data_IF_896939622429
#
_entry.id   IF_896939622429
#
_cell.length_a   1.000
_cell.length_b   1.000
_cell.length_c   1.000
_cell.angle_alpha   90.00
_cell.angle_beta   90.00
_cell.angle_gamma   90.00
#
_symmetry.space_group_name_H-M   'P 1'
#
loop_
_entity.id
_entity.type
_entity.pdbx_description
1 polymer ?
#
# COMPACT_ATOMS: atom_id res chain seq x y z
N UNK A 1 -14.51 -0.11 9.19
CA UNK A 1 -13.82 -0.29 10.42
C UNK A 1 -12.40 0.16 10.81
N UNK A 2 -12.33 0.54 11.28
CA UNK A 2 -10.73 1.09 11.92
C UNK A 2 -9.43 0.75 11.69
N UNK A 3 -8.07 1.24 11.39
CA UNK A 3 -7.02 0.09 11.35
C UNK A 3 -6.96 -0.19 13.00
N UNK A 4 -7.34 0.59 13.51
CA UNK A 4 -6.92 0.18 15.37
C UNK A 4 -7.90 -1.07 15.84
N UNK A 5 -8.90 -1.59 15.05
CA UNK A 5 -10.09 -2.70 15.69
C UNK A 5 -8.69 -3.61 15.02
N UNK A 6 -8.37 -3.71 13.94
CA UNK A 6 -7.57 -4.94 13.70
C UNK A 6 -6.20 -5.31 14.81
N UNK A 7 -5.78 -4.56 15.92
CA UNK A 7 -5.05 -4.71 16.41
C UNK A 7 -5.33 -6.08 17.73
N UNK A 8 -6.31 -6.31 18.03
CA UNK A 8 -6.63 -7.11 19.20
C UNK A 8 -7.16 -8.89 18.17
N UNK A 9 -7.26 -8.48 17.24
CA UNK A 9 -8.20 -9.54 16.72
C UNK A 9 -7.11 -10.82 16.37
N UNK A 10 -7.64 -12.06 16.16
CA UNK A 10 -7.38 -13.00 16.09
C UNK A 10 -7.11 -13.05 14.13
N UNK A 11 -6.32 -12.13 13.56
CA UNK A 11 -6.01 -12.38 11.79
C UNK A 11 -5.50 -13.25 11.47
N UNK A 12 -6.02 -14.04 10.27
CA UNK A 12 -5.27 -14.75 9.41
C UNK A 12 -5.45 -14.03 7.83
N UNK A 13 -5.13 -14.61 7.13
CA UNK A 13 -4.75 -14.39 5.79
C UNK A 13 -4.90 -15.34 4.89
N UNK A 14 -5.70 -15.26 3.58
CA UNK A 14 -6.51 -16.25 2.61
C UNK A 14 -5.24 -16.06 1.47
N UNK A 15 -4.49 -15.53 1.72
CA UNK A 15 -3.62 -15.24 0.20
C UNK A 15 -1.81 -15.80 0.73
N UNK A 16 -0.71 -15.50 0.03
CA UNK A 16 0.36 -15.44 0.38
C UNK A 16 1.38 -15.64 1.67
N UNK A 17 0.49 -13.88 1.56
CA UNK A 17 1.57 -13.31 2.95
C UNK A 17 0.52 -13.75 3.60
N UNK A 18 1.36 -13.46 5.44
CA UNK A 18 0.84 -13.01 6.31
C UNK A 18 0.01 -11.46 6.59
N UNK A 19 -0.93 -11.54 7.40
CA UNK A 19 -1.20 -10.05 8.19
C UNK A 19 -0.85 -8.97 8.45
N UNK A 20 0.73 -9.45 8.75
CA UNK A 20 1.93 -9.01 9.39
C UNK A 20 2.69 -8.48 7.95
N UNK A 21 2.86 -8.87 6.87
CA UNK A 21 3.58 -8.66 5.96
C UNK A 21 2.83 -7.89 4.55
N UNK A 22 1.64 -8.31 4.82
CA UNK A 22 0.57 -7.44 4.34
C UNK A 22 0.39 -5.85 4.76
N UNK A 23 -0.03 -5.86 5.98
CA UNK A 23 0.14 -4.52 6.30
C UNK A 23 1.95 -3.52 6.56
N UNK A 24 2.98 -4.37 6.82
CA UNK A 24 4.18 -4.02 6.28
C UNK A 24 4.19 -3.33 5.01
N UNK A 25 4.21 -4.25 4.06
CA UNK A 25 3.88 -3.80 2.37
C UNK A 25 3.37 -2.73 2.19
N UNK A 26 1.95 -2.66 2.54
CA UNK A 26 1.05 -1.29 2.60
C UNK A 26 1.67 0.08 3.27
N UNK A 27 2.54 0.25 4.58
CA UNK A 27 2.99 0.69 5.23
C UNK A 27 4.32 1.57 3.84
N UNK A 28 4.98 0.14 3.36
CA UNK A 28 6.40 0.79 2.44
C UNK A 28 5.88 1.35 1.32
N UNK A 29 4.77 1.10 0.73
CA UNK A 29 3.84 2.32 -0.07
C UNK A 29 3.96 3.03 0.05
N UNK A 30 3.21 3.34 0.96
CA UNK A 30 2.95 4.91 2.05
C UNK A 30 4.59 5.86 1.71
N UNK A 31 5.06 5.11 2.62
CA UNK A 31 6.77 5.52 3.12
C UNK A 31 7.28 5.88 1.37
N UNK A 32 7.57 5.19 0.33
CA UNK A 32 7.94 5.21 -1.03
C UNK A 32 7.37 6.33 -1.63
N UNK A 33 6.15 6.87 -1.22
CA UNK A 33 5.51 7.98 -1.87
C UNK A 33 5.74 9.49 -1.28
N UNK A 34 7.06 9.06 -0.21
CA UNK A 34 7.88 10.70 0.14
C UNK A 34 8.69 10.58 0.15
N UNK A 35 9.77 9.16 0.27
CA UNK A 35 10.62 8.95 0.02
C UNK A 35 11.72 8.79 -1.30
N UNK A 36 10.81 8.01 -1.68
CA UNK A 36 11.20 7.55 -3.51
C UNK A 36 11.00 5.81 -3.63
N UNK A 37 10.41 5.55 -4.35
CA UNK A 37 10.44 4.04 -4.61
C UNK A 37 11.98 3.77 -5.45
N UNK A 38 12.50 2.65 -5.18
CA UNK A 38 13.76 2.27 -5.28
C UNK A 38 13.92 2.01 -6.87
N UNK A 39 12.61 0.80 -7.40
CA UNK A 39 12.60 0.76 -8.90
C UNK A 39 11.41 1.23 -9.70
N UNK A 40 11.90 2.13 -11.01
CA UNK A 40 10.73 2.55 -11.57
C UNK A 40 10.46 1.82 -12.38
N UNK A 41 8.87 1.66 -13.32
CA UNK A 41 8.91 1.52 -14.78
C UNK A 41 9.37 2.49 -15.48
N UNK A 42 9.34 1.66 -16.89
CA UNK A 42 10.02 2.95 -17.90
C UNK A 42 8.80 4.00 -17.59
N UNK A 43 9.72 5.55 -18.36
CA UNK A 43 8.82 6.88 -18.27
C UNK A 43 7.40 6.56 -19.31
N UNK A 44 7.81 6.08 -20.38
CA UNK A 44 7.00 5.54 -21.44
C UNK A 44 5.41 4.66 -20.77
N UNK A 45 5.57 3.71 -19.83
CA UNK A 45 5.19 3.48 -19.69
C UNK A 45 4.08 3.94 -18.85
N UNK A 46 4.57 4.93 -17.44
CA UNK A 46 3.66 5.53 -16.27
C UNK A 46 3.14 6.31 -17.67
N UNK A 47 3.40 7.22 -18.53
CA UNK A 47 3.16 8.08 -19.20
C UNK A 47 1.60 7.92 -19.67
N UNK A 48 1.29 6.13 -20.04
CA UNK A 48 0.96 5.50 -21.24
C UNK A 48 -0.51 4.58 -19.93
N UNK A 49 -0.17 3.30 -20.46
CA UNK A 49 -0.68 2.23 -19.57
C UNK A 49 -0.66 2.36 -17.68
N UNK A 50 0.32 3.09 -17.26
CA UNK A 50 0.21 3.62 -15.42
C UNK A 50 -0.62 4.60 -15.57
N UNK A 51 -0.98 5.40 -16.21
CA UNK A 51 -2.19 6.46 -16.28
C UNK A 51 -3.46 6.02 -16.49
N UNK A 52 -3.21 5.58 -17.58
CA UNK A 52 -4.60 4.44 -17.75
C UNK A 52 -5.27 3.82 -16.56
N UNK A 53 -4.33 2.93 -16.16
CA UNK A 53 -5.28 1.97 -14.90
C UNK A 53 -5.29 3.17 -13.96
N UNK A 54 -4.75 3.81 -13.13
CA UNK A 54 -5.05 4.46 -12.72
C UNK A 54 -6.39 5.46 -12.68
N UNK A 55 -6.34 5.89 -13.95
CA UNK A 55 -7.49 6.48 -13.64
C UNK A 55 -8.75 5.91 -13.96
N UNK A 56 -8.65 4.50 -14.34
CA UNK A 56 -9.62 3.64 -14.06
C UNK A 56 -10.12 3.39 -13.00
N UNK A 57 -9.13 2.96 -12.07
CA UNK A 57 -9.41 2.35 -10.78
C UNK A 57 -9.43 3.68 -9.76
N UNK A 58 -8.97 5.04 -10.03
CA UNK A 58 -9.78 6.55 -9.85
C UNK A 58 -11.29 6.43 -9.88
N UNK A 59 -11.82 6.30 -10.56
CA UNK A 59 -13.26 6.37 -11.08
C UNK A 59 -14.07 5.35 -10.61
N UNK A 60 -13.33 3.89 -10.50
CA UNK A 60 -13.73 2.63 -9.73
C UNK A 60 -13.95 2.92 -8.31
N UNK A 61 -13.18 3.64 -7.68
CA UNK A 61 -13.09 3.75 -6.31
C UNK A 61 -11.97 2.34 -5.74
N UNK A 62 -11.54 1.64 -6.74
CA UNK A 62 -10.81 0.17 -6.46
C UNK A 62 -10.44 0.05 -7.32
N UNK A 63 -8.51 -1.01 -6.98
CA UNK A 63 -7.38 -1.16 -7.65
C UNK A 63 -7.71 -2.89 -7.54
N UNK A 64 -7.12 -3.05 -8.66
CA UNK A 64 -6.98 -4.62 -7.98
C UNK A 64 -5.44 -4.68 -9.06
N UNK A 65 -4.50 -5.66 -8.10
CA UNK A 65 -3.30 -6.19 -8.73
C UNK A 65 -2.54 -7.36 -8.08
N UNK A 66 -2.02 -8.11 -8.29
CA UNK A 66 -1.27 -8.94 -7.45
C UNK A 66 -0.68 -8.89 -6.05
N UNK A 67 -1.75 -9.77 -5.01
CA UNK A 67 -1.46 -9.26 -4.00
C UNK A 67 -0.23 -9.73 -3.01
N UNK A 68 0.61 -10.84 -4.11
CA UNK A 68 1.96 -11.12 -3.18
C UNK A 68 3.64 -11.07 -4.39
N UNK A 69 2.73 -9.89 -4.70
CA UNK A 69 3.97 -8.65 -5.70
C UNK A 69 4.43 -7.87 -4.84
N UNK A 70 5.80 -7.69 -4.27
CA UNK A 70 7.30 -6.79 -2.81
C UNK A 70 6.96 -5.40 -4.21
N UNK A 71 7.21 -4.65 -3.63
CA UNK A 71 7.58 -3.42 -4.30
C UNK A 71 9.04 -3.71 -4.93
N UNK A 72 9.04 -3.26 -6.09
CA UNK A 72 10.66 -3.59 -6.69
C UNK A 72 11.65 -2.68 -6.07
N UNK A 73 12.63 -3.66 -5.32
CA UNK A 73 13.88 -3.29 -4.88
C UNK A 73 13.86 -2.43 -3.45
N UNK A 74 12.41 -2.62 -2.79
CA UNK A 74 11.75 -2.37 -1.42
C UNK A 74 12.55 -3.25 -0.63
N UNK A 75 12.35 -2.57 1.17
CA UNK A 75 12.93 -3.79 1.49
C UNK A 75 12.44 -5.23 1.73
N UNK A 76 12.60 -6.42 2.31
CA UNK A 76 12.06 -7.41 2.08
C UNK A 76 11.07 -7.46 2.38
N UNK A 77 10.00 -8.49 2.52
CA UNK A 77 9.09 -8.33 3.90
C UNK A 77 9.02 -9.68 4.24
N UNK A 78 9.99 -9.75 5.62
CA UNK A 78 9.61 -10.92 6.55
C UNK A 78 8.37 -11.65 7.02
N UNK A 79 8.40 -12.58 6.47
CA UNK A 79 7.07 -13.69 6.47
C UNK A 79 6.07 -13.76 7.99
N UNK A 80 7.03 -13.25 9.11
CA UNK A 80 6.57 -13.12 10.90
C UNK A 80 6.46 -12.34 11.25
N UNK A 81 5.98 -11.63 12.07
CA UNK A 81 6.16 -10.79 13.05
C UNK A 81 4.87 -10.01 13.81
N UNK A 82 5.50 -9.11 14.68
CA UNK A 82 4.05 -8.66 15.35
C UNK A 82 3.12 -7.53 14.35
N UNK A 83 2.00 -8.45 14.98
CA UNK A 83 0.71 -7.73 13.87
C UNK A 83 0.90 -6.12 14.71
N UNK A 84 1.21 -6.03 15.80
CA UNK A 84 0.55 -4.86 16.19
C UNK A 84 1.43 -3.35 16.05
N UNK A 85 2.94 -3.83 15.75
CA UNK A 85 3.84 -3.20 15.30
C UNK A 85 3.69 -3.04 13.76
N UNK A 86 3.37 -3.94 13.06
CA UNK A 86 3.08 -3.38 11.79
C UNK A 86 2.01 -2.75 11.15
N UNK A 87 0.84 -2.74 12.27
CA UNK A 87 -0.34 -1.71 12.48
C UNK A 87 0.27 -0.76 12.83
N UNK A 88 0.99 -0.22 13.42
CA UNK A 88 1.45 0.88 13.83
C UNK A 88 2.05 2.22 12.96
N UNK A 89 2.80 0.92 12.39
CA UNK A 89 4.47 1.71 11.23
C UNK A 89 2.79 2.28 10.27
N UNK A 90 2.36 1.23 9.78
CA UNK A 90 1.33 1.41 9.00
C UNK A 90 0.91 2.88 8.83
N UNK A 91 -0.16 2.98 10.42
CA UNK A 91 -0.96 4.41 10.67
C UNK A 91 0.45 5.37 10.93
N UNK A 92 1.47 5.07 11.44
CA UNK A 92 2.87 6.32 11.37
C UNK A 92 2.83 6.64 9.83
N UNK A 93 2.93 5.88 8.64
CA UNK A 93 3.35 6.13 7.67
C UNK A 93 2.05 6.91 7.34
N UNK A 94 0.92 6.86 7.50
CA UNK A 94 -0.45 7.85 6.85
C UNK A 94 -0.55 8.84 7.85
N UNK A 95 0.21 8.78 8.81
CA UNK A 95 0.41 10.22 9.61
C UNK A 95 1.78 11.24 8.85
N UNK A 96 2.57 10.64 8.65
CA UNK A 96 3.92 11.03 8.36
C UNK A 96 3.59 11.74 6.64
N UNK A 97 3.23 11.18 5.75
CA UNK A 97 2.54 11.20 4.39
C UNK A 97 1.50 12.32 4.84
N UNK A 98 0.33 12.57 5.41
CA UNK A 98 -0.68 13.58 5.94
C UNK A 98 0.24 14.65 6.45
N UNK A 99 1.47 15.10 7.28
CA UNK A 99 2.09 15.54 7.43
C UNK A 99 3.52 16.36 6.51
N UNK A 100 3.68 15.37 5.31
CA UNK A 100 5.03 15.88 4.23
C UNK A 100 4.07 16.78 3.76
N UNK A 101 5.13 17.94 3.91
CA UNK A 101 5.15 19.54 2.61
C UNK A 101 5.62 19.19 1.49
N UNK A 102 6.64 18.58 1.72
CA UNK A 102 7.52 18.13 0.50
C UNK A 102 7.46 17.92 -0.77
N UNK A 103 8.00 17.52 -1.87
CA UNK A 103 7.73 17.12 -3.04
C UNK A 103 7.66 15.81 -3.23
N UNK A 104 6.55 15.06 -3.29
CA UNK A 104 5.98 13.83 -3.31
C UNK A 104 7.19 13.02 -4.29
N UNK A 105 7.62 12.00 -4.28
CA UNK A 105 8.10 11.38 -5.42
C UNK A 105 7.01 10.47 -6.37
N UNK A 106 7.49 10.68 -7.47
CA UNK A 106 6.70 9.36 -8.80
C UNK A 106 6.23 8.18 -8.21
N UNK A 107 5.08 8.02 -8.14
CA UNK A 107 4.48 6.42 -8.33
C UNK A 107 5.52 5.74 -9.30
N UNK A 108 5.89 4.40 -8.81
CA UNK A 108 6.49 3.62 -9.33
C UNK A 108 5.80 3.10 -10.39
N UNK A 109 4.87 2.82 -10.83
CA UNK A 109 3.61 2.47 -12.29
C UNK A 109 3.06 3.83 -12.79
N UNK A 110 2.65 4.66 -12.12
CA UNK A 110 1.55 5.92 -11.96
C UNK A 110 2.40 6.73 -12.51
N UNK A 111 3.23 6.99 -12.36
CA UNK A 111 4.07 8.77 -12.50
C UNK A 111 3.85 9.59 -11.25
N UNK A 112 4.01 10.95 -12.05
CA UNK A 112 3.62 11.96 -10.95
C UNK A 112 2.22 11.94 -10.75
N UNK A 113 1.84 11.84 -9.14
CA UNK A 113 0.26 11.77 -9.01
C UNK A 113 0.47 12.84 -7.63
N UNK A 114 -0.37 13.98 -7.72
CA UNK A 114 -1.16 15.00 -6.91
C UNK A 114 -1.20 14.12 -5.10
N UNK A 115 -1.18 14.63 -4.21
CA UNK A 115 -1.26 14.75 -2.40
C UNK A 115 -2.59 13.60 -2.85
N UNK A 116 -4.06 14.72 -3.49
CA UNK A 116 -5.08 13.88 -3.24
C UNK A 116 -4.87 12.48 -4.39
N UNK A 117 -4.48 12.13 -4.95
CA UNK A 117 -4.34 11.42 -5.96
C UNK A 117 -3.61 10.25 -5.15
N UNK A 118 -2.24 10.48 -4.30
CA UNK A 118 -1.47 9.55 -3.47
C UNK A 118 -2.60 9.22 -2.37
N UNK A 119 -3.45 10.04 -1.60
CA UNK A 119 -4.94 9.73 -0.70
C UNK A 119 -5.48 8.28 -1.70
N UNK A 120 -5.64 8.58 -2.91
CA UNK A 120 -6.64 7.71 -3.15
C UNK A 120 -5.81 6.00 -3.87
N UNK A 121 -5.13 6.53 -4.43
CA UNK A 121 -4.09 5.10 -4.55
C UNK A 121 -3.57 4.64 -3.33
N UNK A 122 -3.42 5.27 -2.03
CA UNK A 122 -2.87 4.44 -0.91
C UNK A 122 -4.41 3.51 -0.32
N UNK A 123 -5.47 4.34 -0.77
CA UNK A 123 -7.06 3.63 0.07
C UNK A 123 -7.48 2.41 -0.28
N UNK A 124 -6.99 2.68 -1.62
CA UNK A 124 -7.60 1.56 -2.63
C UNK A 124 -6.54 0.04 -2.25
N UNK A 125 -5.03 0.56 -2.23
CA UNK A 125 -4.00 -0.15 -2.46
C UNK A 125 -4.21 -0.81 -0.91
N UNK A 126 -4.57 -0.52 0.11
CA UNK A 126 -5.02 -1.05 1.38
C UNK A 126 -6.29 -1.65 1.21
N UNK A 127 -7.00 -1.21 1.08
CA UNK A 127 -8.28 -1.84 0.53
C UNK A 127 -8.17 -3.39 -0.05
N UNK A 128 -7.87 -3.29 -1.05
CA UNK A 128 -7.39 -4.76 -2.07
C UNK A 128 -6.61 -5.89 -1.25
N UNK A 129 -5.57 -5.09 -0.31
CA UNK A 129 -5.07 -6.16 0.95
C UNK A 129 -5.81 -6.23 1.99
N UNK A 130 -7.10 -6.10 2.48
CA UNK A 130 -7.70 -6.12 3.50
C UNK A 130 -8.78 -7.16 2.65
N UNK A 131 -8.72 -7.40 1.49
CA UNK A 131 -9.56 -8.40 0.71
C UNK A 131 -8.93 -9.86 1.06
N UNK A 132 -7.82 -9.60 1.62
CA UNK A 132 -7.43 -11.14 2.08
C UNK A 132 -7.39 -11.11 3.36
N UNK A 133 -7.43 -10.41 4.38
CA UNK A 133 -7.48 -10.24 5.92
C UNK A 133 -8.90 -11.26 6.10
N UNK A 134 -8.54 -12.27 7.05
CA UNK A 134 -9.99 -12.43 7.92
C UNK A 134 -9.63 -12.92 9.23
N UNK A 135 -10.95 -12.90 10.06
CA UNK A 135 -11.10 -13.52 11.43
C UNK A 135 -11.05 -14.98 11.16
N UNK A 136 -9.92 -15.00 12.05
CA UNK A 136 -10.47 -16.64 13.04
C UNK A 136 -12.06 -16.73 13.03
N UNK A 137 -12.99 -17.90 12.36
CA UNK A 137 -13.81 -17.83 13.34
C UNK A 137 -13.90 -19.02 14.37
N UNK A 138 -14.67 -18.52 15.50
CA UNK A 138 -13.78 -19.20 17.15
C UNK A 138 -14.77 -20.56 17.16
#
# INVERSE_FOLDING_TARGET
ETIASLSNRPLHSTGAWQPYAILTHCAQSVECSMVGYPIQQPEIYKATVGKLAFTLFSALGAMQHPLDEPIPGAPELEAHGNLKKALARLKKAYIDFDNYTDSLAPHFTYGDLSKQDYIRAHVMHLNNHLEEIREYSA
#
